data_IF_267078858286
#
_entry.id   IF_267078858286
#
_cell.length_a   1.000
_cell.length_b   1.000
_cell.length_c   1.000
_cell.angle_alpha   90.00
_cell.angle_beta   90.00
_cell.angle_gamma   90.00
#
_symmetry.space_group_name_H-M   'P 1'
#
loop_
_entity.id
_entity.type
_entity.pdbx_description
1 polymer ?
#
# COMPACT_ATOMS: atom_id res chain seq x y z
N UNK A 1 11.31 3.38 18.66
CA UNK A 1 10.19 3.46 19.22
C UNK A 1 9.37 2.39 18.37
N UNK A 2 9.86 0.92 19.01
CA UNK A 2 8.92 -0.24 18.28
C UNK A 2 7.62 -0.71 18.28
N UNK A 3 6.48 -0.50 17.37
CA UNK A 3 5.18 -0.50 17.90
C UNK A 3 4.30 -1.64 18.10
N UNK A 4 5.56 -2.64 18.29
CA UNK A 4 4.27 -3.54 19.21
C UNK A 4 3.96 -5.15 17.62
N UNK A 5 4.71 -4.40 16.70
CA UNK A 5 4.35 -5.67 15.38
C UNK A 5 5.22 -6.17 14.96
N UNK A 6 4.95 -7.84 14.72
CA UNK A 6 6.98 -8.70 14.56
C UNK A 6 6.36 -7.93 13.28
N UNK A 7 8.19 -7.40 12.66
CA UNK A 7 8.67 -7.44 11.22
C UNK A 7 8.48 -8.80 10.46
N UNK A 8 8.08 -9.22 10.75
CA UNK A 8 8.48 -10.71 10.06
C UNK A 8 6.58 -10.61 9.45
N UNK A 9 5.95 -10.04 9.98
CA UNK A 9 4.39 -9.71 9.86
C UNK A 9 3.82 -8.93 8.39
N UNK A 10 4.83 -8.06 8.43
CA UNK A 10 4.71 -7.49 7.27
C UNK A 10 5.40 -7.26 6.10
N UNK A 11 4.70 -7.14 5.03
CA UNK A 11 5.06 -7.51 3.76
C UNK A 11 5.11 -5.93 2.90
N UNK A 12 6.18 -5.45 2.29
CA UNK A 12 6.16 -3.82 1.89
C UNK A 12 6.20 -4.46 0.46
N UNK A 13 5.60 -3.75 -0.30
CA UNK A 13 5.56 -3.82 -2.10
C UNK A 13 5.76 -2.26 -2.66
N UNK A 14 6.49 -2.09 -3.17
CA UNK A 14 6.43 -0.61 -4.08
C UNK A 14 5.84 -0.78 -5.91
N UNK A 15 4.79 -0.36 -6.03
CA UNK A 15 4.03 -0.27 -7.20
C UNK A 15 4.56 1.24 -7.95
N UNK A 16 5.72 2.14 -7.21
CA UNK A 16 5.75 3.47 -8.17
C UNK A 16 4.56 4.32 -8.86
N UNK A 17 4.57 4.58 -10.27
CA UNK A 17 3.43 4.56 -11.36
C UNK A 17 2.37 4.08 -11.23
N UNK A 18 2.48 2.53 -11.38
CA UNK A 18 1.87 1.79 -12.06
C UNK A 18 0.26 2.22 -10.82
N UNK A 19 -0.79 1.64 -11.15
CA UNK A 19 -2.11 1.46 -10.63
C UNK A 19 -2.36 3.29 -9.95
N UNK A 20 -2.08 4.29 -11.07
CA UNK A 20 -2.59 5.48 -9.91
C UNK A 20 -3.97 5.50 -9.97
N UNK A 21 -4.50 6.30 -9.15
CA UNK A 21 -5.60 6.55 -8.42
C UNK A 21 -6.66 7.36 -8.97
N UNK A 22 -5.58 8.54 -9.74
CA UNK A 22 -5.87 9.87 -10.16
C UNK A 22 -4.63 9.82 -11.24
N UNK A 23 -4.80 11.13 -12.04
CA UNK A 23 -4.30 11.68 -13.18
C UNK A 23 -2.81 12.25 -13.30
N UNK A 24 -1.97 11.78 -13.50
CA UNK A 24 -0.49 12.61 -12.96
C UNK A 24 -0.17 14.14 -13.55
N UNK A 25 -1.05 14.01 -14.19
CA UNK A 25 -0.89 16.10 -14.76
C UNK A 25 -1.12 16.98 -13.85
N UNK A 26 -1.85 16.69 -13.02
CA UNK A 26 -2.00 17.95 -11.97
C UNK A 26 -0.95 17.55 -10.81
N UNK A 27 -0.55 18.06 -9.93
CA UNK A 27 -0.02 18.58 -8.97
C UNK A 27 -1.09 17.69 -7.48
N UNK A 28 -2.07 17.91 -7.60
CA UNK A 28 -3.01 17.28 -6.81
C UNK A 28 -3.84 15.99 -7.15
N UNK A 29 -3.56 15.51 -8.56
CA UNK A 29 -3.59 13.91 -8.93
C UNK A 29 -2.05 13.11 -8.13
N UNK A 30 -1.30 14.23 -8.53
CA UNK A 30 -0.04 13.16 -7.99
C UNK A 30 0.08 13.14 -6.71
N UNK A 31 -0.31 14.19 -5.73
CA UNK A 31 -0.23 14.23 -4.20
C UNK A 31 -1.31 12.89 -4.11
N UNK A 32 -2.45 12.60 -4.39
CA UNK A 32 -2.60 11.44 -4.31
C UNK A 32 -2.57 10.36 -4.56
N UNK A 33 -1.83 10.05 -5.62
CA UNK A 33 -1.05 8.63 -6.04
C UNK A 33 0.34 8.37 -5.23
N UNK A 34 0.68 9.43 -4.27
CA UNK A 34 1.70 9.32 -3.11
C UNK A 34 0.71 8.21 -1.66
N UNK A 35 0.49 7.73 -2.00
CA UNK A 35 -0.29 6.70 -0.76
C UNK A 35 0.19 5.52 -0.62
N UNK A 36 0.28 4.91 0.91
CA UNK A 36 0.21 4.00 0.91
C UNK A 36 -1.14 3.05 1.22
N UNK A 37 -1.17 1.34 0.61
CA UNK A 37 -2.51 0.69 1.35
C UNK A 37 -2.11 -0.17 2.11
N UNK A 38 -2.71 -0.36 3.21
CA UNK A 38 -2.44 -1.47 4.37
C UNK A 38 -3.25 -2.43 3.95
N UNK A 39 -3.04 -3.51 3.67
CA UNK A 39 -4.09 -5.10 3.69
C UNK A 39 -3.67 -5.90 4.25
N UNK A 40 -5.03 -6.37 5.16
CA UNK A 40 -4.86 -7.55 6.29
C UNK A 40 -4.74 -9.11 5.49
N UNK A 41 -4.19 -9.69 6.16
CA UNK A 41 -4.17 -11.38 5.46
C UNK A 41 -5.46 -12.03 6.19
N UNK A 42 -6.21 -13.06 5.55
CA UNK A 42 -7.10 -13.47 6.04
C UNK A 42 -6.46 -14.66 7.26
N UNK A 43 -7.35 -15.52 7.68
CA UNK A 43 -6.99 -16.61 8.68
C UNK A 43 -5.59 -17.48 8.26
N UNK A 44 -6.33 -17.61 7.11
CA UNK A 44 -5.04 -18.63 6.27
C UNK A 44 -3.93 -18.23 5.72
N UNK A 45 -3.81 -16.45 6.23
CA UNK A 45 -2.52 -16.03 6.04
C UNK A 45 -2.47 -15.62 4.38
N UNK A 46 -3.91 -15.51 3.73
CA UNK A 46 -3.88 -14.84 2.68
C UNK A 46 -3.76 -13.29 2.25
N UNK A 47 -3.14 -12.27 1.88
CA UNK A 47 -3.61 -11.17 1.82
C UNK A 47 -4.50 -10.92 0.88
N UNK A 48 -5.58 -10.61 1.15
CA UNK A 48 -6.68 -10.00 -0.01
C UNK A 48 -5.97 -9.20 -1.19
N UNK A 49 -6.63 -9.25 -2.63
CA UNK A 49 -6.13 -8.87 -3.59
C UNK A 49 -6.00 -7.28 -3.28
N UNK A 50 -4.59 -6.82 -3.09
CA UNK A 50 -4.03 -5.50 -3.89
C UNK A 50 -5.01 -4.93 -4.80
N UNK A 51 -5.78 -3.87 -4.61
CA UNK A 51 -6.06 -3.62 -6.20
C UNK A 51 -5.76 -2.93 -6.89
#
# INVERSE_FOLDING_TARGET
>A
MDLGVDEKRIHVEGYGQQFPVNANASERGRAQNRRVEIVFSDEKGQLGAAR
#
